data_IF_985440401702
#
_entry.id   IF_985440401702
#
_cell.length_a   1.000
_cell.length_b   1.000
_cell.length_c   1.000
_cell.angle_alpha   90.00
_cell.angle_beta   90.00
_cell.angle_gamma   90.00
#
_symmetry.space_group_name_H-M   'P 1'
#
loop_
_entity.id
_entity.type
_entity.pdbx_description
1 polymer ?
#
# COMPACT_ATOMS: atom_id res chain seq x y z
N UNK A 1 -9.52 -58.98 -4.39
CA UNK A 1 -8.71 -58.59 -5.53
C UNK A 1 -8.88 -57.22 -5.59
N UNK A 2 -7.41 -56.85 -5.63
CA UNK A 2 -7.47 -55.42 -6.02
C UNK A 2 -7.91 -55.28 -7.34
N UNK A 3 -8.90 -54.06 -7.35
CA UNK A 3 -9.59 -53.85 -8.86
C UNK A 3 -8.52 -52.84 -9.34
N UNK A 4 -7.64 -52.75 -10.26
CA UNK A 4 -6.56 -52.41 -10.71
C UNK A 4 -7.30 -51.13 -12.26
N UNK A 5 -7.82 -50.09 -11.58
CA UNK A 5 -8.71 -49.21 -12.23
C UNK A 5 -7.20 -49.06 -13.31
N UNK A 6 -7.98 -49.64 -14.83
CA UNK A 6 -7.26 -50.00 -16.26
C UNK A 6 -6.80 -48.18 -16.57
N UNK A 7 -5.56 -47.92 -16.80
CA UNK A 7 -5.29 -46.77 -17.40
C UNK A 7 -5.86 -46.36 -18.59
N UNK A 8 -6.82 -46.91 -19.15
CA UNK A 8 -7.95 -46.05 -20.11
C UNK A 8 -9.03 -45.03 -19.46
N UNK A 9 -9.40 -45.35 -17.99
CA UNK A 9 -10.44 -44.32 -17.38
C UNK A 9 -9.48 -43.24 -17.17
N UNK A 10 -8.60 -42.85 -17.62
CA UNK A 10 -7.55 -41.52 -16.90
C UNK A 10 -8.50 -40.55 -17.75
N UNK A 11 -8.83 -40.64 -19.05
CA UNK A 11 -9.56 -39.22 -19.86
C UNK A 11 -11.30 -39.36 -19.18
N UNK A 12 -11.82 -40.49 -18.52
CA UNK A 12 -13.02 -40.68 -18.07
C UNK A 12 -13.40 -39.39 -17.08
N UNK A 13 -14.92 -38.52 -18.02
CA UNK A 13 -15.33 -37.48 -17.43
C UNK A 13 -15.53 -37.36 -16.02
N UNK A 14 -15.67 -38.64 -14.91
CA UNK A 14 -15.30 -38.57 -13.74
C UNK A 14 -14.37 -38.32 -13.05
N UNK A 15 -13.09 -39.22 -13.85
CA UNK A 15 -12.04 -39.52 -13.12
C UNK A 15 -11.21 -37.25 -13.33
N UNK A 16 -11.48 -37.03 -14.45
CA UNK A 16 -10.88 -35.96 -15.21
C UNK A 16 -11.39 -34.62 -14.01
N UNK A 17 -13.17 -34.97 -13.76
CA UNK A 17 -13.31 -33.90 -12.46
C UNK A 17 -12.74 -34.27 -11.16
N UNK A 18 -12.32 -35.48 -10.74
CA UNK A 18 -11.51 -35.56 -9.20
C UNK A 18 -10.65 -35.24 -9.17
N UNK A 19 -9.66 -35.14 -10.68
CA UNK A 19 -8.53 -35.00 -10.53
C UNK A 19 -8.54 -33.21 -10.33
N UNK A 20 -9.25 -32.34 -10.97
CA UNK A 20 -9.82 -31.26 -10.96
C UNK A 20 -9.82 -30.86 -9.77
N UNK A 21 -11.08 -31.41 -8.35
CA UNK A 21 -11.47 -31.02 -7.27
C UNK A 21 -10.26 -31.47 -6.59
N UNK A 22 -9.55 -32.44 -6.63
CA UNK A 22 -8.30 -32.36 -5.62
C UNK A 22 -7.25 -31.90 -5.86
N UNK A 23 -7.30 -31.27 -7.44
CA UNK A 23 -6.22 -30.10 -7.42
C UNK A 23 -6.47 -28.17 -6.48
N UNK A 24 -8.06 -28.46 -7.07
CA UNK A 24 -8.52 -26.79 -6.47
C UNK A 24 -8.69 -26.96 -5.13
N UNK A 25 -8.89 -28.24 -4.31
CA UNK A 25 -9.18 -28.36 -2.83
C UNK A 25 -7.91 -28.22 -2.10
N UNK A 26 -6.58 -28.06 -2.66
CA UNK A 26 -5.28 -28.33 -2.04
C UNK A 26 -4.92 -26.75 -1.92
N UNK A 27 -4.54 -26.25 0.17
CA UNK A 27 -5.07 -25.19 0.40
C UNK A 27 -3.88 -24.36 -0.38
N UNK A 28 -3.24 -24.65 -1.39
CA UNK A 28 -1.45 -23.65 -1.65
C UNK A 28 -1.94 -23.26 -3.00
N UNK A 29 -2.89 -24.45 -3.64
CA UNK A 29 -3.17 -24.02 -4.97
C UNK A 29 -4.29 -23.12 -4.57
N UNK A 30 -5.51 -23.44 -3.76
CA UNK A 30 -6.69 -22.56 -3.61
C UNK A 30 -5.98 -21.04 -3.22
N UNK A 31 -5.18 -21.22 -2.36
CA UNK A 31 -4.64 -19.27 -2.05
C UNK A 31 -4.01 -18.77 -3.31
N UNK A 32 -3.19 -19.23 -4.39
CA UNK A 32 -3.07 -19.09 -5.51
C UNK A 32 -3.60 -19.01 -6.47
N UNK A 33 -4.71 -19.04 -6.23
CA UNK A 33 -6.25 -19.25 -7.38
C UNK A 33 -7.21 -18.05 -6.30
N UNK A 34 -6.23 -16.98 -6.18
CA UNK A 34 -7.54 -15.82 -5.08
C UNK A 34 -8.53 -15.37 -6.02
N UNK A 35 -8.08 -15.29 -7.30
CA UNK A 35 -9.39 -14.53 -8.11
C UNK A 35 -9.64 -15.75 -9.34
N UNK A 36 -10.85 -15.30 -9.40
CA UNK A 36 -12.06 -16.30 -10.26
C UNK A 36 -11.34 -16.55 -12.06
N UNK A 37 -10.78 -15.05 -12.21
CA UNK A 37 -9.89 -15.05 -13.84
C UNK A 37 -8.53 -16.37 -13.61
N UNK A 38 -8.20 -16.53 -12.20
CA UNK A 38 -7.21 -17.24 -12.50
C UNK A 38 -7.43 -18.73 -12.29
N UNK A 39 -8.68 -19.16 -11.82
CA UNK A 39 -8.92 -20.64 -11.37
C UNK A 39 -9.30 -20.88 -12.99
N UNK A 40 -10.16 -19.92 -13.76
CA UNK A 40 -10.45 -20.17 -15.26
C UNK A 40 -8.92 -20.13 -16.32
N UNK A 41 -8.37 -19.61 -15.77
CA UNK A 41 -7.09 -19.99 -16.64
C UNK A 41 -6.31 -21.17 -16.43
N UNK A 42 -6.48 -21.70 -15.06
CA UNK A 42 -5.50 -22.43 -14.80
C UNK A 42 -6.66 -24.31 -15.27
N UNK A 43 -7.75 -24.21 -15.10
CA UNK A 43 -8.81 -24.91 -15.72
C UNK A 43 -8.49 -24.61 -17.29
N UNK A 44 -8.37 -24.22 -17.69
CA UNK A 44 -8.08 -24.01 -19.20
C UNK A 44 -6.68 -24.63 -20.07
N UNK A 45 -5.92 -24.44 -18.90
CA UNK A 45 -4.54 -25.30 -19.18
C UNK A 45 -4.74 -26.91 -18.53
N UNK A 46 -5.47 -26.87 -17.36
CA UNK A 46 -5.33 -28.06 -17.21
C UNK A 46 -6.28 -29.02 -18.42
N UNK A 47 -7.60 -28.62 -18.95
CA UNK A 47 -8.86 -29.34 -20.00
C UNK A 47 -7.51 -29.22 -21.33
N UNK A 48 -6.76 -28.30 -21.48
CA UNK A 48 -5.85 -28.33 -22.90
C UNK A 48 -4.84 -29.79 -22.57
N UNK A 49 -4.05 -29.91 -21.49
CA UNK A 49 -3.01 -30.35 -21.49
C UNK A 49 -3.12 -31.85 -21.08
N UNK A 50 -4.83 -32.28 -20.67
CA UNK A 50 -4.93 -33.65 -20.29
C UNK A 50 -4.98 -34.90 -20.79
N UNK A 51 -5.28 -34.52 -22.19
CA UNK A 51 -5.12 -35.26 -23.56
C UNK A 51 -3.70 -35.43 -23.75
N UNK A 52 -2.92 -34.54 -24.32
CA UNK A 52 -2.11 -34.52 -24.41
C UNK A 52 -0.78 -35.04 -23.65
N UNK A 53 -1.10 -34.76 -22.68
CA UNK A 53 -0.38 -35.41 -21.35
C UNK A 53 -0.72 -37.03 -21.31
N UNK A 54 -1.37 -37.20 -21.57
CA UNK A 54 -2.64 -38.94 -21.39
C UNK A 54 -1.46 -39.92 -22.51
N UNK A 55 -1.67 -39.38 -24.27
CA UNK A 55 -1.11 -39.86 -24.93
C UNK A 55 0.29 -40.23 -24.92
N UNK A 56 0.50 -39.48 -24.27
CA UNK A 56 2.10 -39.68 -24.32
C UNK A 56 3.02 -40.38 -23.08
N UNK A 57 2.24 -40.42 -22.00
CA UNK A 57 2.31 -41.00 -20.76
C UNK A 57 1.55 -42.31 -20.45
N UNK A 58 0.72 -42.86 -21.24
CA UNK A 58 -0.23 -43.92 -20.70
C UNK A 58 0.71 -45.19 -21.10
N UNK A 59 2.00 -45.15 -21.99
CA UNK A 59 2.20 -46.41 -22.27
C UNK A 59 3.48 -46.20 -20.76
N UNK A 60 3.86 -45.30 -20.32
CA UNK A 60 4.79 -45.01 -19.17
C UNK A 60 4.45 -45.37 -17.62
N UNK A 61 3.44 -45.19 -17.57
CA UNK A 61 2.25 -45.89 -15.98
C UNK A 61 2.05 -47.34 -16.14
N UNK A 62 1.57 -47.49 -14.74
CA UNK A 62 1.64 -48.86 -14.71
C UNK A 62 0.01 -49.22 -14.42
N UNK A 63 -0.47 -48.15 -13.78
CA UNK A 63 -1.85 -47.89 -13.62
C UNK A 63 -2.12 -46.42 -13.41
N UNK A 64 -3.88 -45.99 -13.47
CA UNK A 64 -4.79 -44.64 -13.19
C UNK A 64 -4.34 -44.29 -12.18
N UNK A 65 -3.54 -44.25 -11.12
CA UNK A 65 -3.63 -44.12 -9.79
C UNK A 65 -1.86 -43.24 -9.96
N UNK A 66 -0.92 -43.86 -10.88
CA UNK A 66 0.54 -43.40 -11.43
C UNK A 66 0.22 -42.34 -12.37
N UNK A 67 -0.72 -42.19 -13.12
CA UNK A 67 -0.78 -40.98 -14.08
C UNK A 67 -1.48 -40.04 -13.41
N UNK A 68 -2.78 -40.23 -12.66
CA UNK A 68 -3.25 -39.44 -12.06
C UNK A 68 -2.20 -38.47 -11.11
N UNK A 69 -1.17 -39.25 -10.36
CA UNK A 69 0.03 -38.45 -9.58
C UNK A 69 0.84 -37.65 -10.87
N UNK A 70 1.28 -38.27 -11.59
CA UNK A 70 1.80 -38.07 -12.41
C UNK A 70 1.30 -35.94 -13.14
N UNK A 71 0.00 -36.38 -13.78
CA UNK A 71 -0.60 -35.24 -14.39
C UNK A 71 -0.86 -33.96 -13.02
N UNK A 72 -1.36 -34.37 -11.68
CA UNK A 72 -1.58 -33.57 -10.88
C UNK A 72 -0.42 -32.94 -10.52
N UNK A 73 1.14 -33.87 -10.38
CA UNK A 73 1.99 -32.88 -10.07
C UNK A 73 2.74 -32.27 -11.36
N UNK A 74 2.33 -32.40 -12.67
CA UNK A 74 2.45 -31.46 -13.46
C UNK A 74 2.44 -30.01 -13.35
N UNK A 75 0.53 -30.27 -13.42
CA UNK A 75 0.48 -28.98 -13.02
C UNK A 75 0.79 -27.63 -12.30
N UNK A 76 0.80 -28.44 -10.71
CA UNK A 76 1.38 -27.97 -9.63
C UNK A 76 2.72 -27.66 -9.94
N UNK A 77 3.56 -28.19 -11.05
CA UNK A 77 4.83 -27.50 -10.35
C UNK A 77 4.93 -26.06 -12.10
N UNK A 78 4.04 -25.91 -12.46
CA UNK A 78 4.04 -25.42 -13.72
C UNK A 78 3.41 -23.90 -12.99
N UNK A 79 2.09 -24.32 -12.16
CA UNK A 79 1.74 -23.31 -11.28
C UNK A 79 2.81 -22.53 -10.30
N UNK A 80 3.55 -23.40 -9.57
CA UNK A 80 4.90 -22.94 -8.96
C UNK A 80 5.84 -22.41 -10.05
N UNK A 81 6.10 -22.66 -11.02
CA UNK A 81 6.56 -21.74 -11.86
C UNK A 81 6.07 -20.45 -12.45
N UNK A 82 5.08 -20.12 -12.63
CA UNK A 82 4.70 -18.90 -12.74
C UNK A 82 4.62 -18.06 -11.66
N UNK A 83 4.33 -18.74 -10.40
CA UNK A 83 4.76 -17.56 -9.09
C UNK A 83 6.19 -16.98 -9.05
N UNK A 84 7.38 -17.72 -9.85
CA UNK A 84 8.81 -17.37 -9.55
C UNK A 84 9.15 -15.99 -10.60
N UNK A 85 7.98 -15.74 -11.75
CA UNK A 85 8.21 -14.47 -12.71
C UNK A 85 7.58 -12.98 -12.07
N UNK A 86 6.45 -13.58 -11.51
CA UNK A 86 6.25 -12.38 -10.90
C UNK A 86 7.17 -11.18 -9.83
N UNK A 87 7.38 -11.59 -9.18
CA UNK A 87 8.94 -11.39 -8.17
C UNK A 87 10.07 -10.65 -8.86
N UNK A 88 9.86 -10.45 -10.16
CA UNK A 88 11.52 -10.41 -10.59
C UNK A 88 11.08 -8.67 -11.25
N UNK A 89 9.88 -7.73 -10.52
CA UNK A 89 10.29 -6.29 -11.20
C UNK A 89 10.39 -5.94 -9.89
N UNK A 90 11.32 -4.62 -9.52
CA UNK A 90 12.33 -4.22 -8.82
C UNK A 90 13.41 -4.54 -8.20
N UNK A 91 14.43 -4.38 -8.77
CA UNK A 91 15.59 -4.22 -8.25
C UNK A 91 16.94 -3.25 -9.46
N UNK A 92 17.27 -2.26 -8.89
CA UNK A 92 17.91 -1.70 -9.42
C UNK A 92 19.14 -1.76 -10.67
N UNK A 93 19.19 -1.77 -11.39
CA UNK A 93 20.69 -1.41 -12.51
C UNK A 93 22.00 -2.27 -11.53
N UNK A 94 22.38 -3.47 -12.84
CA UNK A 94 23.54 -3.62 -13.46
C UNK A 94 23.54 -4.33 -14.24
N UNK A 95 24.36 -3.67 -15.56
CA UNK A 95 24.50 -4.44 -16.86
C UNK A 95 25.36 -5.57 -17.05
N UNK A 96 25.43 -6.88 -17.32
CA UNK A 96 25.88 -7.96 -17.73
C UNK A 96 24.60 -8.90 -17.90
N UNK A 97 24.03 -8.68 -19.33
CA UNK A 97 23.67 -9.68 -20.55
C UNK A 97 23.39 -11.25 -19.90
N UNK A 98 21.78 -11.19 -20.38
CA UNK A 98 21.29 -12.31 -21.06
C UNK A 98 19.84 -12.28 -21.82
N UNK A 99 20.10 -12.10 -22.98
CA UNK A 99 18.36 -11.65 -23.71
C UNK A 99 17.52 -13.39 -24.04
N UNK A 100 16.85 -13.65 -23.63
CA UNK A 100 15.72 -14.66 -23.91
C UNK A 100 14.53 -13.84 -24.59
N UNK A 101 14.45 -14.05 -25.54
CA UNK A 101 13.09 -14.33 -26.60
C UNK A 101 11.88 -14.16 -26.06
N UNK A 102 10.67 -13.95 -25.77
CA UNK A 102 9.81 -13.89 -25.56
C UNK A 102 8.80 -15.08 -26.65
N UNK A 103 8.62 -16.30 -25.83
CA UNK A 103 7.80 -17.16 -26.74
C UNK A 103 6.72 -17.20 -25.79
N UNK A 104 5.21 -17.18 -26.59
CA UNK A 104 4.00 -17.73 -26.03
C UNK A 104 3.73 -18.95 -25.26
N UNK A 105 4.25 -19.28 -23.57
CA UNK A 105 3.76 -19.97 -23.31
C UNK A 105 2.56 -20.72 -22.59
N UNK A 106 1.59 -21.03 -24.09
CA UNK A 106 0.45 -21.43 -23.36
C UNK A 106 0.44 -23.11 -23.57
N UNK A 107 1.21 -23.80 -24.03
CA UNK A 107 2.39 -24.95 -23.88
C UNK A 107 3.22 -25.49 -23.04
N UNK A 108 2.36 -26.46 -22.09
CA UNK A 108 3.28 -27.28 -20.93
C UNK A 108 4.05 -28.09 -21.76
N UNK A 109 5.44 -28.33 -22.29
CA UNK A 109 6.24 -28.98 -22.87
C UNK A 109 6.79 -30.50 -21.85
N UNK A 110 6.08 -31.26 -22.09
CA UNK A 110 6.47 -32.58 -22.02
C UNK A 110 7.75 -33.04 -22.50
N UNK A 111 8.86 -33.36 -21.89
CA UNK A 111 9.88 -34.12 -21.96
C UNK A 111 10.12 -35.61 -22.02
N UNK A 112 10.22 -36.40 -22.85
CA UNK A 112 10.55 -38.07 -23.00
C UNK A 112 11.89 -37.52 -22.45
N UNK A 113 12.44 -38.71 -21.34
CA UNK A 113 13.17 -39.28 -20.98
C UNK A 113 14.37 -39.77 -22.26
N UNK A 114 14.11 -39.93 -22.62
CA UNK A 114 15.21 -40.60 -24.24
C UNK A 114 15.67 -39.19 -25.52
N UNK A 115 17.26 -38.85 -25.10
CA UNK A 115 17.84 -38.60 -26.07
C UNK A 115 18.23 -37.44 -25.66
N UNK A 116 19.57 -37.54 -25.26
CA UNK A 116 20.93 -36.79 -25.60
C UNK A 116 21.34 -36.24 -27.14
N UNK A 117 21.12 -34.93 -27.54
CA UNK A 117 21.43 -34.04 -27.70
C UNK A 117 22.09 -32.44 -28.13
N UNK A 118 21.71 -31.85 -26.87
CA UNK A 118 22.73 -30.78 -27.51
C UNK A 118 23.00 -29.27 -26.50
N UNK A 119 24.22 -29.21 -26.16
CA UNK A 119 25.55 -28.57 -25.85
C UNK A 119 25.09 -27.63 -24.27
N UNK A 120 24.93 -28.16 -22.99
CA UNK A 120 25.16 -27.94 -22.04
C UNK A 120 25.55 -28.83 -21.42
N UNK A 121 26.80 -29.22 -20.63
CA UNK A 121 27.05 -29.94 -19.89
C UNK A 121 26.25 -30.02 -18.27
N UNK A 122 25.50 -30.57 -18.15
CA UNK A 122 24.95 -30.87 -17.32
C UNK A 122 25.68 -32.17 -16.23
N UNK A 123 26.54 -31.25 -15.62
CA UNK A 123 27.65 -31.88 -14.86
C UNK A 123 26.31 -33.18 -13.66
N UNK A 124 26.50 -34.22 -13.49
CA UNK A 124 25.41 -35.11 -12.32
C UNK A 124 25.97 -34.29 -10.97
N UNK A 125 24.92 -33.88 -10.50
CA UNK A 125 25.07 -33.06 -9.63
C UNK A 125 24.72 -34.02 -8.50
N UNK A 126 26.26 -34.00 -7.98
CA UNK A 126 26.69 -35.23 -6.84
C UNK A 126 25.76 -34.92 -5.57
N UNK A 127 25.61 -35.97 -4.51
CA UNK A 127 24.54 -35.98 -3.97
C UNK A 127 24.87 -35.02 -2.38
N UNK A 128 26.97 -34.86 -2.87
CA UNK A 128 27.66 -33.62 -2.18
C UNK A 128 27.02 -32.19 -2.54
N UNK A 129 26.86 -32.04 -3.56
CA UNK A 129 26.15 -30.47 -4.31
C UNK A 129 24.99 -30.24 -3.89
N UNK A 130 24.10 -31.52 -3.65
CA UNK A 130 22.20 -31.23 -2.99
C UNK A 130 22.64 -30.82 -1.75
N UNK A 131 23.53 -31.50 -1.02
CA UNK A 131 23.52 -31.03 0.32
C UNK A 131 24.41 -29.77 1.00
N UNK A 132 25.34 -29.41 0.06
CA UNK A 132 25.96 -28.25 0.25
C UNK A 132 24.79 -27.12 -0.08
N UNK A 133 24.08 -27.55 -0.90
CA UNK A 133 23.02 -26.44 -1.47
C UNK A 133 22.40 -26.19 -0.45
N UNK A 134 21.78 -27.42 0.36
CA UNK A 134 20.89 -27.24 1.30
C UNK A 134 21.49 -27.11 2.56
N UNK A 135 22.52 -26.80 2.99
CA UNK A 135 23.45 -26.16 4.27
C UNK A 135 23.40 -25.12 3.79
N UNK A 136 23.59 -24.45 2.53
CA UNK A 136 23.91 -23.06 2.11
C UNK A 136 22.68 -22.25 2.21
N UNK A 137 21.33 -22.88 1.49
CA UNK A 137 19.97 -22.53 1.56
C UNK A 137 19.50 -22.37 3.30
N UNK A 138 19.95 -23.77 4.24
CA UNK A 138 19.64 -23.18 5.73
C UNK A 138 20.05 -22.05 6.30
N UNK A 139 22.02 -21.90 6.10
CA UNK A 139 22.53 -20.68 6.72
C UNK A 139 21.79 -19.50 6.41
N UNK A 140 21.94 -19.29 4.85
CA UNK A 140 21.15 -18.14 4.64
C UNK A 140 19.64 -17.89 5.48
N UNK A 141 18.93 -18.85 5.47
CA UNK A 141 17.66 -18.64 5.97
C UNK A 141 17.79 -18.12 7.62
N UNK A 142 18.82 -18.82 8.19
CA UNK A 142 18.77 -18.91 9.56
C UNK A 142 19.27 -17.61 9.63
N UNK A 143 20.29 -16.62 8.87
CA UNK A 143 21.10 -15.57 9.33
C UNK A 143 20.05 -14.62 8.79
N UNK A 144 19.14 -14.50 8.03
CA UNK A 144 17.89 -13.82 7.95
C UNK A 144 17.48 -13.63 9.12
N UNK A 145 16.47 -14.92 9.72
CA UNK A 145 15.65 -15.07 10.55
C UNK A 145 16.35 -14.08 11.82
N UNK A 146 17.58 -14.49 12.26
CA UNK A 146 18.38 -13.99 13.46
C UNK A 146 18.31 -12.30 12.92
N UNK A 147 18.74 -11.68 11.88
CA UNK A 147 18.35 -10.27 11.42
C UNK A 147 17.09 -10.02 12.31
N UNK A 148 16.19 -10.78 11.18
CA UNK A 148 14.72 -10.35 11.27
C UNK A 148 14.57 -10.87 12.82
N UNK A 149 14.79 -11.31 14.04
CA UNK A 149 14.50 -11.35 15.22
C UNK A 149 15.21 -10.32 15.60
N UNK A 150 16.37 -10.12 15.60
CA UNK A 150 17.27 -9.15 15.83
C UNK A 150 16.54 -7.50 15.90
N UNK A 151 16.07 -7.31 14.64
CA UNK A 151 15.30 -6.17 14.27
C UNK A 151 13.73 -6.35 14.80
N UNK A 152 13.08 -7.11 15.19
CA UNK A 152 11.95 -7.15 15.60
C UNK A 152 11.94 -7.07 17.32
N UNK A 153 12.96 -7.61 18.05
CA UNK A 153 13.69 -7.45 19.87
C UNK A 153 13.86 -5.95 19.78
N UNK A 154 14.96 -5.60 18.82
CA UNK A 154 15.53 -4.38 19.03
C UNK A 154 14.62 -2.98 18.55
N UNK A 155 13.19 -3.30 18.45
CA UNK A 155 12.80 -1.96 18.13
C UNK A 155 13.02 -0.74 18.51
N UNK A 156 14.05 0.18 18.14
CA UNK A 156 14.50 1.55 18.99
C UNK A 156 13.46 1.87 19.19
N UNK A 157 13.49 2.21 20.48
CA UNK A 157 12.10 2.98 21.44
C UNK A 157 12.10 4.35 20.40
N UNK A 158 11.13 4.10 20.14
CA UNK A 158 10.81 6.04 19.54
C UNK A 158 11.30 6.87 20.18
N UNK A 159 12.29 7.62 19.50
CA UNK A 159 12.51 9.25 20.36
C UNK A 159 11.37 9.40 20.71
N UNK A 160 11.61 9.91 22.39
CA UNK A 160 10.61 10.32 23.34
C UNK A 160 9.94 12.09 23.10
N UNK A 161 8.24 12.11 22.34
CA UNK A 161 8.00 12.86 22.02
C UNK A 161 8.58 14.60 23.02
N UNK A 162 9.58 15.09 21.94
CA UNK A 162 9.74 16.51 23.02
C UNK A 162 8.83 17.28 23.26
N UNK A 163 7.95 17.18 24.14
CA UNK A 163 7.16 18.08 24.35
C UNK A 163 8.07 19.52 25.31
N UNK A 164 9.07 19.70 25.11
CA UNK A 164 9.39 20.97 25.45
C UNK A 164 8.23 22.00 24.24
N UNK A 165 7.59 22.53 24.74
CA UNK A 165 7.15 24.13 24.34
C UNK A 165 8.66 24.67 23.85
N UNK A 166 8.76 24.63 22.63
CA UNK A 166 10.16 25.40 22.05
C UNK A 166 8.88 26.84 22.41
N UNK A 167 9.80 27.93 23.51
CA UNK A 167 9.88 28.68 23.88
C UNK A 167 9.73 29.89 22.55
N UNK A 168 8.92 30.22 21.99
CA UNK A 168 9.50 31.45 20.67
C UNK A 168 10.92 31.94 21.17
N UNK A 169 11.55 31.92 20.05
CA UNK A 169 12.49 32.75 20.27
C UNK A 169 12.32 34.37 21.02
N UNK A 170 12.96 35.18 21.44
CA UNK A 170 12.88 36.07 21.97
C UNK A 170 12.38 37.24 20.75
N UNK A 171 11.27 37.76 20.51
CA UNK A 171 11.04 38.45 19.31
C UNK A 171 11.81 39.42 18.45
N UNK A 172 12.91 39.17 18.25
CA UNK A 172 14.20 40.11 17.80
C UNK A 172 13.67 40.96 17.22
N UNK A 173 12.50 41.19 16.00
CA UNK A 173 12.43 41.68 15.32
C UNK A 173 11.04 42.89 15.91
N UNK A 174 10.47 42.70 16.87
CA UNK A 174 9.87 43.34 17.80
C UNK A 174 10.52 44.61 18.25
N UNK A 175 11.50 43.65 19.54
CA UNK A 175 12.82 44.18 19.96
C UNK A 175 13.42 45.60 19.15
N UNK A 176 14.00 45.08 17.96
CA UNK A 176 14.53 46.38 17.05
C UNK A 176 13.12 47.10 16.58
N UNK A 177 12.23 46.71 16.45
CA UNK A 177 11.46 47.97 16.25
C UNK A 177 11.17 48.81 17.25
N UNK A 178 10.86 48.42 18.27
CA UNK A 178 10.61 48.95 19.56
C UNK A 178 11.93 49.92 19.56
N UNK A 179 13.06 49.23 20.08
CA UNK A 179 14.35 50.35 20.22
C UNK A 179 14.35 51.22 19.06
N UNK A 180 14.08 50.97 17.94
CA UNK A 180 13.83 52.15 16.39
C UNK A 180 13.12 53.17 17.16
N UNK A 181 12.05 52.91 17.96
CA UNK A 181 10.74 53.86 18.11
C UNK A 181 11.30 54.76 19.21
N UNK A 182 11.75 53.53 20.08
CA UNK A 182 12.27 54.32 21.31
C UNK A 182 13.50 56.06 21.16
N UNK A 183 14.35 55.19 19.76
CA UNK A 183 15.18 55.61 19.84
C UNK A 183 14.85 57.04 18.78
N UNK A 184 13.51 56.99 18.02
CA UNK A 184 12.88 57.74 17.47
C UNK A 184 12.04 59.13 18.39
N UNK A 185 11.80 58.57 19.03
CA UNK A 185 10.98 59.53 20.90
C UNK A 185 12.41 60.05 21.00
N UNK A 186 13.11 59.32 21.47
CA UNK A 186 14.69 60.75 21.94
C UNK A 186 14.74 61.19 21.29
N UNK A 187 15.34 61.33 20.25
CA UNK A 187 15.29 62.48 19.36
C UNK A 187 14.25 63.11 19.75
N UNK A 188 13.37 63.25 18.90
CA UNK A 188 11.68 63.95 18.89
C UNK A 188 12.49 64.83 20.11
N UNK A 189 12.14 64.33 21.12
CA UNK A 189 12.40 65.24 22.72
C UNK A 189 13.86 65.73 22.81
N UNK A 190 14.88 65.31 22.10
CA UNK A 190 16.03 66.29 21.82
C UNK A 190 15.80 67.60 20.80
N UNK A 191 15.08 67.36 19.73
CA UNK A 191 14.55 68.83 19.23
C UNK A 191 13.24 69.42 19.71
N UNK A 192 12.64 68.79 20.71
CA UNK A 192 11.28 69.35 21.46
C UNK A 192 12.13 70.45 22.52
N UNK A 193 13.46 69.76 23.13
CA UNK A 193 14.10 70.59 24.48
C UNK A 193 14.87 71.65 23.82
N UNK A 194 15.58 71.38 22.40
CA UNK A 194 16.17 72.43 21.82
C UNK A 194 15.17 73.25 21.32
N UNK A 195 14.35 73.43 20.63
CA UNK A 195 13.64 74.57 20.54
C UNK A 195 12.98 74.51 21.43
N UNK A 196 12.63 74.44 22.98
CA UNK A 196 12.42 75.30 23.56
C UNK A 196 13.03 75.82 24.36
N UNK A 197 14.64 75.32 24.40
CA UNK A 197 15.77 76.30 24.99
C UNK A 197 16.19 77.26 23.93
N UNK A 198 15.96 76.89 22.51
CA UNK A 198 15.87 78.46 21.97
C UNK A 198 14.48 79.46 21.81
N UNK A 199 13.74 78.92 22.02
CA UNK A 199 12.52 79.87 22.48
C UNK A 199 12.40 80.53 23.79
N UNK A 200 13.23 79.72 24.44
CA UNK A 200 13.07 80.48 25.81
C UNK A 200 14.42 81.48 26.00
N UNK A 201 15.33 81.55 25.30
CA UNK A 201 16.58 82.96 25.05
C UNK A 201 15.74 83.73 24.75
N UNK A 202 14.63 83.98 24.04
CA UNK A 202 13.73 84.90 23.20
C UNK A 202 12.49 85.68 23.73
N UNK A 203 12.32 85.17 24.65
CA UNK A 203 11.48 85.58 25.41
C UNK A 203 11.70 85.73 27.22
N UNK A 204 11.99 86.60 27.71
CA UNK A 204 12.50 86.73 28.88
C UNK A 204 12.50 88.19 29.39
N UNK A 205 10.75 88.80 28.90
CA UNK A 205 10.87 89.64 29.22
C UNK A 205 9.29 90.11 29.64
N UNK A 206 8.86 90.06 31.57
CA UNK A 206 7.79 90.43 31.39
C UNK A 206 6.60 89.17 31.76
N UNK A 207 6.59 88.47 32.97
CA UNK A 207 5.71 89.08 34.15
C UNK A 207 5.39 88.55 35.17
N UNK A 208 5.09 89.20 36.11
CA UNK A 208 5.15 88.86 37.88
C UNK A 208 4.01 88.30 38.00
N UNK A 209 3.27 87.67 38.77
CA UNK A 209 2.35 87.49 39.86
C UNK A 209 1.17 86.60 39.75
N UNK A 210 1.25 85.35 40.40
CA UNK A 210 -0.18 84.98 41.19
C UNK A 210 -0.71 83.74 40.42
N UNK A 211 -1.02 83.19 41.98
CA UNK A 211 -2.05 82.17 42.32
C UNK A 211 -3.24 81.28 41.55
N UNK A 212 -2.58 80.27 42.75
CA UNK A 212 -4.29 79.04 42.58
C UNK A 212 -5.26 79.11 42.22
N UNK A 213 -5.79 78.51 41.42
CA UNK A 213 -7.24 77.79 41.79
C UNK A 213 -7.17 76.48 41.08
N UNK A 214 -7.71 75.00 42.18
CA UNK A 214 -7.97 73.92 41.57
C UNK A 214 -9.14 74.02 41.51
N UNK A 215 -9.77 72.83 40.20
CA UNK A 215 -10.90 72.27 41.01
C UNK A 215 -11.42 71.35 38.61
N UNK A 216 -10.93 70.60 39.30
CA UNK A 216 -12.03 68.84 38.56
C UNK A 216 -12.75 68.94 37.23
N UNK A 217 -11.82 67.80 36.45
CA UNK A 217 -13.02 67.39 35.48
C UNK A 217 -12.75 66.14 34.86
N UNK A 218 -12.55 65.16 35.30
CA UNK A 218 -13.25 64.07 34.96
C UNK A 218 -12.37 63.35 33.93
N UNK A 219 -12.04 61.94 34.34
CA UNK A 219 -11.31 60.77 33.33
C UNK A 219 -12.34 59.79 33.18
N UNK A 220 -13.13 59.66 32.34
CA UNK A 220 -14.02 57.83 32.22
C UNK A 220 -12.50 57.19 31.93
N UNK A 221 -12.22 56.35 32.60
CA UNK A 221 -11.72 54.60 32.09
C UNK A 221 -12.75 53.53 32.80
N UNK A 222 -12.56 52.82 31.18
CA UNK A 222 -13.49 51.61 31.67
C UNK A 222 -12.59 50.71 32.35
N UNK A 223 -12.91 49.98 33.17
CA UNK A 223 -12.27 48.94 33.56
C UNK A 223 -13.10 47.71 33.50
N UNK A 224 -12.59 46.59 32.33
CA UNK A 224 -12.89 45.23 31.91
C UNK A 224 -12.15 44.18 33.53
N UNK A 225 -12.99 43.67 33.73
CA UNK A 225 -12.80 42.57 34.79
C UNK A 225 -12.77 41.09 33.81
N UNK A 226 -11.49 40.26 34.17
CA UNK A 226 -11.00 38.82 34.40
C UNK A 226 -11.31 38.54 35.94
N UNK A 227 -12.72 37.89 35.50
CA UNK A 227 -12.63 36.98 36.88
C UNK A 227 -12.60 35.21 36.19
N UNK A 228 -11.49 34.97 37.27
CA UNK A 228 -10.99 33.61 37.51
C UNK A 228 -11.16 33.08 38.41
N UNK A 229 -12.24 32.03 38.80
CA UNK A 229 -12.46 31.36 39.86
C UNK A 229 -13.71 30.67 39.67
N UNK A 230 -13.53 29.30 39.49
CA UNK A 230 -13.93 28.24 40.04
C UNK A 230 -13.53 26.71 39.65
N UNK A 231 -12.75 26.69 40.30
CA UNK A 231 -12.41 25.21 39.99
C UNK A 231 -12.98 24.03 41.84
N UNK A 232 -13.81 22.98 41.80
CA UNK A 232 -13.76 22.17 42.57
C UNK A 232 -15.27 21.84 43.24
N UNK A 233 -15.67 20.40 43.54
CA UNK A 233 -16.90 19.99 44.27
C UNK A 233 -18.20 20.08 43.38
N UNK A 234 -19.16 19.02 43.59
CA UNK A 234 -18.91 17.37 43.81
C UNK A 234 -20.20 16.55 43.04
N UNK A 235 -19.69 15.01 43.17
CA UNK A 235 -20.20 14.24 42.20
C UNK A 235 -21.87 13.35 42.65
N UNK A 236 -22.46 12.89 41.96
CA UNK A 236 -23.21 11.82 42.22
C UNK A 236 -25.46 12.14 42.30
N UNK A 237 -26.00 12.05 41.18
CA UNK A 237 -27.21 10.86 41.62
C UNK A 237 -27.26 9.89 40.08
N UNK A 238 -27.48 8.90 40.35
CA UNK A 238 -27.77 7.45 39.28
C UNK A 238 -29.14 7.01 39.09
N UNK A 239 -29.30 6.44 38.08
CA UNK A 239 -30.85 5.99 37.68
C UNK A 239 -32.05 6.82 37.88
N UNK A 240 -32.77 7.21 36.62
CA UNK A 240 -33.42 5.89 35.66
C UNK A 240 -34.24 6.82 34.46
N UNK A 241 -34.74 5.75 33.46
CA UNK A 241 -35.46 6.14 32.48
C UNK A 241 -35.43 6.63 31.19
N UNK A 242 -35.13 5.90 30.08
CA UNK A 242 -35.58 5.80 28.56
C UNK A 242 -35.55 7.07 28.17
N UNK A 243 -35.35 7.75 27.17
CA UNK A 243 -35.48 7.48 25.56
C UNK A 243 -34.60 8.51 24.50
N UNK A 244 -35.07 8.12 23.39
CA UNK A 244 -33.85 8.58 22.15
C UNK A 244 -33.31 9.93 22.13
N UNK A 245 -31.92 9.44 21.88
CA UNK A 245 -31.43 10.77 20.79
C UNK A 245 -30.59 10.31 20.07
N UNK A 246 -30.85 10.44 18.78
CA UNK A 246 -29.41 10.24 18.49
C UNK A 246 -28.58 11.39 17.71
N UNK A 247 -27.32 11.64 17.76
CA UNK A 247 -26.63 12.98 17.32
C UNK A 247 -25.63 12.98 18.47
N UNK A 248 -24.33 12.12 18.61
CA UNK A 248 -22.80 12.96 18.28
C UNK A 248 -21.70 11.64 18.22
N UNK A 249 -21.86 11.35 17.34
CA UNK A 249 -20.44 10.12 16.41
C UNK A 249 -19.48 10.97 16.20
N UNK A 250 -18.71 11.08 16.46
CA UNK A 250 -17.62 11.73 16.03
C UNK A 250 -17.14 11.44 14.76
N UNK A 251 -17.71 10.43 14.25
CA UNK A 251 -17.17 9.81 13.01
C UNK A 251 -18.16 10.54 11.38
N UNK A 252 -19.39 11.43 11.96
CA UNK A 252 -20.31 12.04 10.85
C UNK A 252 -19.20 13.38 10.68
N UNK A 253 -18.13 13.74 11.12
CA UNK A 253 -17.23 14.65 10.78
C UNK A 253 -16.39 14.09 9.74
N UNK A 254 -16.28 13.01 9.19
CA UNK A 254 -15.09 12.99 8.47
C UNK A 254 -15.80 12.80 6.71
N UNK A 255 -14.93 13.81 6.19
CA UNK A 255 -15.95 13.75 4.74
C UNK A 255 -15.71 12.43 4.45
N UNK A 256 -16.86 12.28 3.99
CA UNK A 256 -17.38 11.16 2.45
C UNK A 256 -16.50 11.43 1.69
N UNK A 257 -15.66 10.95 0.87
CA UNK A 257 -14.72 11.25 -0.71
C UNK A 257 -15.79 10.83 -1.71
N UNK A 258 -15.86 11.77 -2.52
CA UNK A 258 -16.70 11.77 -3.90
C UNK A 258 -16.98 10.06 -4.80
N UNK A 259 -16.43 9.27 -3.87
CA UNK A 259 -16.11 7.82 -4.27
C UNK A 259 -17.33 7.38 -5.06
N UNK A 260 -18.64 7.88 -4.98
CA UNK A 260 -19.95 7.24 -5.59
C UNK A 260 -19.81 7.88 -6.63
N UNK A 261 -19.61 8.65 -7.02
CA UNK A 261 -19.78 9.73 -8.57
C UNK A 261 -18.68 9.18 -9.37
N UNK A 262 -17.45 9.12 -8.91
CA UNK A 262 -16.51 8.13 -9.59
C UNK A 262 -16.70 6.68 -10.06
N UNK A 263 -17.81 5.81 -9.16
CA UNK A 263 -18.29 4.36 -9.14
C UNK A 263 -19.21 4.41 -10.58
N UNK A 264 -20.08 5.75 -10.60
CA UNK A 264 -20.99 5.58 -11.17
C UNK A 264 -20.47 6.25 -13.09
N UNK A 265 -19.29 6.57 -12.75
CA UNK A 265 -18.39 6.98 -14.45
C UNK A 265 -18.05 5.57 -14.63
N UNK A 266 -17.25 5.23 -13.63
CA UNK A 266 -16.35 4.00 -14.17
C UNK A 266 -17.20 3.19 -14.30
N UNK A 267 -18.81 2.63 -13.54
CA UNK A 267 -19.77 1.63 -14.39
C UNK A 267 -20.17 1.86 -15.73
N UNK A 268 -20.28 3.59 -15.81
CA UNK A 268 -20.99 3.67 -17.54
C UNK A 268 -19.41 3.42 -18.51
N UNK A 269 -18.37 3.55 -18.32
CA UNK A 269 -17.62 3.38 -19.16
C UNK A 269 -17.05 1.72 -18.98
N UNK A 270 -16.91 0.75 -18.82
CA UNK A 270 -17.42 -0.55 -18.14
C UNK A 270 -18.48 -1.23 -19.20
N UNK A 271 -20.00 -0.53 -19.08
CA UNK A 271 -20.70 -0.96 -19.78
C UNK A 271 -20.30 -0.47 -21.47
N UNK A 272 -20.11 0.65 -21.82
CA UNK A 272 -19.43 0.65 -23.23
C UNK A 272 -18.77 0.36 -23.67
N UNK A 273 -17.40 -0.10 -22.56
CA UNK A 273 -16.37 -1.55 -23.28
C UNK A 273 -16.95 -2.03 -23.26
N UNK A 274 -17.77 -3.17 -22.55
CA UNK A 274 -18.45 -4.21 -22.77
C UNK A 274 -19.36 -4.25 -24.21
N UNK A 275 -20.07 -3.46 -24.48
CA UNK A 275 -20.94 -3.34 -26.13
C UNK A 275 -19.62 -3.31 -26.99
N UNK A 276 -18.52 -2.58 -26.76
CA UNK A 276 -17.71 -2.68 -27.63
C UNK A 276 -16.83 -3.87 -27.80
N UNK A 277 -16.87 -4.80 -27.14
CA UNK A 277 -16.29 -6.20 -27.07
C UNK A 277 -17.67 -7.41 -28.07
N UNK A 278 -18.40 -7.12 -27.71
CA UNK A 278 -19.57 -7.68 -28.39
C UNK A 278 -19.66 -7.58 -29.76
N UNK A 279 -19.59 -6.29 -29.72
CA UNK A 279 -19.81 -6.15 -31.57
C UNK A 279 -17.92 -6.42 -32.32
N UNK A 280 -17.31 -6.57 -31.49
CA UNK A 280 -15.80 -7.45 -32.05
C UNK A 280 -16.05 -8.90 -32.17
N UNK A 281 -16.35 -9.01 -31.54
CA UNK A 281 -16.98 -10.33 -31.52
C UNK A 281 -17.65 -11.04 -32.63
N UNK A 282 -18.59 -10.09 -32.33
CA UNK A 282 -19.55 -10.44 -33.98
C UNK A 282 -19.18 -10.05 -35.27
N UNK A 283 -18.17 -9.00 -35.19
CA UNK A 283 -17.14 -8.70 -36.17
C UNK A 283 -16.17 -10.16 -36.56
N UNK A 284 -15.87 -10.48 -35.18
CA UNK A 284 -14.46 -12.07 -35.77
C UNK A 284 -15.24 -13.24 -36.24
N UNK A 285 -16.15 -13.60 -35.96
CA UNK A 285 -17.44 -13.97 -36.37
C UNK A 285 -17.92 -13.92 -37.62
N UNK A 286 -17.75 -12.91 -37.89
CA UNK A 286 -18.62 -12.79 -39.49
C UNK A 286 -17.42 -12.84 -40.43
N UNK A 287 -16.55 -12.35 -39.47
CA UNK A 287 -14.67 -12.43 -40.78
C UNK A 287 -14.36 -14.35 -40.28
N UNK A 288 -14.41 -14.89 -39.36
CA UNK A 288 -14.46 -16.62 -39.61
C UNK A 288 -15.27 -17.08 -40.81
N UNK A 289 -16.40 -16.92 -40.58
CA UNK A 289 -17.46 -17.19 -41.45
C UNK A 289 -17.50 -16.80 -43.02
N UNK A 290 -17.01 -15.75 -43.11
CA UNK A 290 -16.33 -15.22 -44.24
C UNK A 290 -14.93 -16.35 -45.03
N UNK A 291 -14.55 -16.16 -44.52
CA UNK A 291 -12.99 -16.73 -45.20
C UNK A 291 -13.31 -18.57 -45.54
N UNK A 292 -14.57 -19.14 -44.43
CA UNK A 292 -14.60 -20.57 -45.16
C UNK A 292 -15.57 -20.71 -46.74
N UNK A 293 -15.78 -19.35 -46.82
CA UNK A 293 -16.54 -19.64 -48.47
C UNK A 293 -15.68 -19.33 -49.65
N UNK A 294 -14.78 -19.09 -49.43
CA UNK A 294 -13.43 -19.32 -50.82
C UNK A 294 -12.95 -20.48 -50.54
#
# INVERSE_FOLDING_TARGET
MRNTMSIQHFLEEGNIQLLWEVLINDPIIKKMCDSEVKVTNIMRIFQTNVKEFYEVEKNNCNNLMELNKKFILLIINYLFAQQTQESRQYSPQNPQSKQYSVSNRNKITIHDDTILSDSTSKELITYEDIQNERVNQFEKKLSLKQQEFANSVTTSKPPVPDFSDKLDEPISEMDLEVKKIQEQRNYDIEIINKTFQDANRAHNTNNTNNTNNATKNTSNERHISWDLSNESEVQNEIQNETQYESNNNILDKLKKTNSSQDIYELKNQVSKLNDKLNLLIERFDIFINKNDLE
#
